data_IF_160810141610
#
_entry.id   IF_160810141610
#
_cell.length_a   1.000
_cell.length_b   1.000
_cell.length_c   1.000
_cell.angle_alpha   90.00
_cell.angle_beta   90.00
_cell.angle_gamma   90.00
#
_symmetry.space_group_name_H-M   'P 1'
#
loop_
_entity.id
_entity.type
_entity.pdbx_description
1 polymer ?
#
# COMPACT_ATOMS: atom_id res chain seq x y z
N UNK A 1 18.54 -23.40 -0.94
CA UNK A 1 17.40 -22.25 0.05
C UNK A 1 16.48 -21.78 -0.89
N UNK A 2 15.29 -22.07 -0.95
CA UNK A 2 14.33 -21.31 -1.93
C UNK A 2 13.58 -20.49 -0.72
N UNK A 3 13.87 -19.32 -0.97
CA UNK A 3 12.98 -18.10 -0.40
C UNK A 3 11.89 -18.08 -0.84
N UNK A 4 11.24 -18.45 0.32
CA UNK A 4 9.90 -17.99 0.18
C UNK A 4 9.55 -16.93 -0.06
N UNK A 5 9.38 -16.39 -1.40
CA UNK A 5 8.94 -14.98 -1.99
C UNK A 5 7.11 -14.46 -1.38
N UNK A 6 6.91 -14.08 -0.85
CA UNK A 6 5.45 -14.10 -0.62
C UNK A 6 5.04 -13.73 -1.53
N UNK A 7 3.90 -12.98 -2.27
CA UNK A 7 2.54 -13.40 -3.07
C UNK A 7 3.35 -12.07 -3.86
N UNK A 8 3.32 -11.72 -5.05
CA UNK A 8 4.02 -10.85 -5.54
C UNK A 8 2.97 -9.21 -5.47
N UNK A 9 3.28 -8.47 -6.31
CA UNK A 9 2.50 -7.52 -5.68
C UNK A 9 1.04 -7.54 -7.22
N UNK A 10 1.58 -8.08 -8.36
CA UNK A 10 -0.59 -8.11 -8.58
C UNK A 10 -1.12 -9.24 -7.95
N UNK A 11 -0.60 -10.53 -7.30
CA UNK A 11 -1.25 -11.22 -6.59
C UNK A 11 -2.41 -10.34 -5.37
N UNK A 12 -1.27 -9.33 -4.80
CA UNK A 12 -2.03 -8.36 -3.21
C UNK A 12 -2.74 -7.48 -4.03
N UNK A 13 -2.70 -7.05 -5.05
CA UNK A 13 -4.02 -6.44 -5.52
C UNK A 13 -5.18 -7.02 -6.22
N UNK A 14 -5.18 -8.52 -6.30
CA UNK A 14 -6.15 -9.36 -6.75
C UNK A 14 -6.74 -9.64 -5.58
N UNK A 15 -5.75 -9.89 -4.80
CA UNK A 15 -6.47 -10.45 -3.28
C UNK A 15 -7.42 -8.89 -2.63
N UNK A 16 -7.01 -8.07 -2.37
CA UNK A 16 -7.49 -6.86 -2.27
C UNK A 16 -8.84 -6.81 -2.79
N UNK A 17 -8.77 -6.62 -4.68
CA UNK A 17 -9.87 -6.96 -5.33
C UNK A 17 -11.20 -7.51 -5.02
N UNK A 18 -10.59 -8.80 -4.19
CA UNK A 18 -11.61 -9.90 -3.56
C UNK A 18 -12.68 -9.38 -2.60
N UNK A 19 -12.31 -8.21 -1.94
CA UNK A 19 -13.27 -7.64 -0.74
C UNK A 19 -14.71 -7.10 -1.44
N UNK A 20 -14.32 -6.91 -2.83
CA UNK A 20 -15.69 -6.08 -4.07
C UNK A 20 -16.36 -7.26 -4.23
N UNK A 21 -17.41 -6.81 -4.41
CA UNK A 21 -18.69 -7.83 -5.36
C UNK A 21 -17.69 -8.17 -6.34
N UNK A 22 -17.66 -9.44 -7.02
CA UNK A 22 -16.95 -9.56 -8.53
C UNK A 22 -17.54 -9.12 -9.65
N UNK A 23 -18.65 -8.56 -10.09
CA UNK A 23 -18.98 -8.17 -10.74
C UNK A 23 -18.67 -6.20 -11.05
N UNK A 24 -18.58 -5.94 -9.51
CA UNK A 24 -18.36 -4.43 -9.67
C UNK A 24 -16.76 -3.90 -8.95
N UNK A 25 -15.73 -5.11 -9.02
CA UNK A 25 -14.53 -4.77 -8.30
C UNK A 25 -13.77 -3.88 -9.29
N UNK A 26 -13.83 -3.88 -10.28
CA UNK A 26 -12.84 -2.88 -11.01
C UNK A 26 -13.51 -1.46 -11.12
N UNK A 27 -14.89 -1.15 -10.93
CA UNK A 27 -15.54 0.45 -10.97
C UNK A 27 -15.18 0.50 -9.25
N UNK A 28 -15.81 -0.23 -8.46
CA UNK A 28 -15.65 -0.05 -6.71
C UNK A 28 -13.75 0.33 -6.41
N UNK A 29 -13.00 0.04 -7.00
CA UNK A 29 -11.47 0.27 -6.93
C UNK A 29 -11.28 1.30 -7.90
N UNK A 30 -11.75 1.56 -8.69
CA UNK A 30 -11.95 3.32 -9.45
C UNK A 30 -12.67 4.23 -8.90
N UNK A 31 -13.50 3.65 -7.65
CA UNK A 31 -14.51 4.80 -7.18
C UNK A 31 -13.44 5.12 -5.17
N UNK A 32 -12.90 3.81 -5.35
CA UNK A 32 -12.02 4.21 -3.85
C UNK A 32 -10.44 5.25 -4.30
N UNK A 33 -10.12 4.98 -5.84
CA UNK A 33 -8.56 4.64 -6.04
C UNK A 33 -8.21 6.47 -6.75
N UNK A 34 -9.57 6.59 -7.60
CA UNK A 34 -9.19 7.65 -8.84
C UNK A 34 -8.91 6.64 -10.23
N UNK A 35 -8.01 5.78 -10.15
CA UNK A 35 -7.57 4.94 -11.13
C UNK A 35 -8.64 4.11 -12.25
N UNK A 36 -8.92 4.47 -13.36
CA UNK A 36 -9.63 3.88 -14.03
C UNK A 36 -10.22 2.46 -14.15
N UNK A 37 -11.14 1.80 -13.79
CA UNK A 37 -11.88 0.84 -13.61
C UNK A 37 -10.87 -0.28 -14.97
N UNK A 38 -10.77 0.61 -16.20
CA UNK A 38 -10.11 -0.05 -17.41
C UNK A 38 -8.55 -0.59 -16.50
N UNK A 39 -7.81 0.07 -16.15
CA UNK A 39 -7.05 0.25 -15.89
C UNK A 39 -6.74 -1.05 -14.21
N UNK A 40 -7.65 -1.05 -13.74
CA UNK A 40 -7.53 -1.82 -12.71
C UNK A 40 -8.48 -3.31 -13.45
N UNK A 41 -8.85 -3.16 -14.45
CA UNK A 41 -8.83 -4.87 -14.97
C UNK A 41 -7.71 -5.21 -15.72
N UNK A 42 -7.17 -4.51 -16.52
CA UNK A 42 -6.13 -4.61 -17.08
C UNK A 42 -4.71 -5.10 -16.21
N UNK A 43 -4.81 -4.55 -14.78
CA UNK A 43 -4.32 -5.09 -13.53
C UNK A 43 -3.96 -6.48 -13.40
N UNK A 44 -5.85 -6.75 -12.83
CA UNK A 44 -6.14 -7.87 -12.41
C UNK A 44 -5.65 -8.96 -13.81
N UNK A 45 -6.28 -9.15 -14.90
CA UNK A 45 -6.12 -10.11 -15.33
C UNK A 45 -4.74 -10.08 -16.42
N UNK A 46 -3.54 -9.29 -15.48
CA UNK A 46 -1.91 -9.31 -16.07
C UNK A 46 -1.84 -8.55 -16.99
N UNK A 47 -2.93 -8.10 -17.99
CA UNK A 47 -2.24 -6.87 -19.19
C UNK A 47 -1.38 -5.97 -19.02
N UNK A 48 -1.67 -5.13 -17.58
CA UNK A 48 -0.49 -3.98 -17.19
C UNK A 48 -0.14 -4.74 -16.08
N UNK A 49 1.38 -4.14 -15.68
CA UNK A 49 2.02 -4.28 -14.20
C UNK A 49 1.91 -3.22 -13.77
N UNK A 50 1.02 -3.18 -12.42
CA UNK A 50 1.41 -2.23 -11.30
C UNK A 50 3.08 -1.37 -11.01
N UNK A 51 2.04 -0.01 -10.94
CA UNK A 51 3.19 0.92 -10.85
C UNK A 51 3.71 1.49 -9.69
N UNK A 52 4.16 2.67 -9.25
CA UNK A 52 4.55 3.20 -8.27
C UNK A 52 3.00 4.37 -8.08
N UNK A 53 2.45 4.46 -9.28
CA UNK A 53 1.22 5.85 -8.85
C UNK A 53 0.00 4.60 -8.98
N UNK A 54 -0.09 3.61 -8.96
CA UNK A 54 -1.22 2.70 -8.81
C UNK A 54 -0.87 2.47 -7.09
N UNK A 55 0.31 2.56 -6.73
CA UNK A 55 0.83 1.34 -4.88
C UNK A 55 0.10 2.93 -4.07
N UNK A 56 0.71 4.50 -4.88
CA UNK A 56 0.42 5.23 -3.80
C UNK A 56 -1.25 5.35 -3.90
N UNK A 57 -1.67 5.52 -5.01
CA UNK A 57 -3.52 5.47 -4.91
C UNK A 57 -4.01 4.37 -3.96
N UNK A 58 -3.29 2.86 -3.51
CA UNK A 58 -3.51 2.26 -3.31
C UNK A 58 -3.42 2.35 -1.56
N UNK A 59 -2.33 2.99 -1.42
CA UNK A 59 -2.29 3.29 0.13
C UNK A 59 -2.41 4.25 0.71
N UNK A 60 -2.92 5.30 -0.49
CA UNK A 60 -4.07 6.68 0.02
C UNK A 60 -5.26 5.97 0.48
N UNK A 61 -6.01 5.39 -0.34
CA UNK A 61 -7.06 4.62 -0.28
C UNK A 61 -7.65 3.35 0.57
N UNK A 62 -6.64 2.81 0.73
CA UNK A 62 -6.38 1.74 1.84
C UNK A 62 -5.26 1.83 2.90
N UNK A 63 -5.01 2.95 3.69
CA UNK A 63 -4.37 2.45 4.28
C UNK A 63 -3.98 1.43 5.12
N UNK A 64 -5.35 0.81 6.23
CA UNK A 64 -4.34 -0.69 6.60
C UNK A 64 -4.00 -1.41 5.86
N UNK A 65 -4.32 -1.82 4.32
CA UNK A 65 -3.24 -2.81 3.71
C UNK A 65 -1.76 -2.22 3.21
N UNK A 66 -1.94 -1.10 3.01
CA UNK A 66 -0.56 -0.27 2.87
C UNK A 66 0.87 -0.94 3.12
N UNK A 67 0.87 -1.33 3.82
CA UNK A 67 1.86 -2.05 4.42
C UNK A 67 2.14 -3.49 3.45
N UNK A 68 1.11 -4.53 3.99
CA UNK A 68 0.94 -5.52 3.29
C UNK A 68 0.89 -5.41 1.91
N UNK A 69 0.29 -4.53 0.65
CA UNK A 69 0.42 -3.91 -0.49
C UNK A 69 2.04 -3.73 -0.96
N UNK A 70 2.91 -3.14 -0.09
CA UNK A 70 3.83 -3.26 -0.16
C UNK A 70 5.12 -4.30 0.02
N UNK A 71 5.15 -4.48 1.02
CA UNK A 71 6.35 -5.49 1.51
C UNK A 71 5.69 -7.24 1.35
N UNK A 72 4.58 -7.22 1.14
CA UNK A 72 4.36 -8.69 1.87
C UNK A 72 3.66 -9.61 2.34
N UNK A 73 4.19 -8.45 3.58
CA UNK A 73 4.75 -9.47 5.51
C UNK A 73 2.88 -8.91 5.89
N UNK A 74 1.97 -9.38 6.17
CA UNK A 74 1.15 -9.38 6.97
C UNK A 74 1.49 -9.13 8.63
N UNK A 75 2.05 -7.74 8.84
CA UNK A 75 2.86 -7.37 10.39
C UNK A 75 1.78 -7.34 11.52
N UNK A 76 1.54 -8.44 11.62
CA UNK A 76 0.88 -8.59 13.10
C UNK A 76 1.34 -8.40 14.63
N UNK A 77 3.12 -8.44 14.13
CA UNK A 77 4.10 -8.39 15.22
C UNK A 77 4.78 -6.89 15.36
N UNK A 78 5.37 -6.18 14.25
CA UNK A 78 6.28 -4.89 14.28
C UNK A 78 5.47 -4.17 14.63
N UNK A 79 4.64 -3.57 15.81
CA UNK A 79 4.25 -2.36 16.53
C UNK A 79 5.60 -1.29 15.72
N UNK A 80 6.54 -1.02 14.34
CA UNK A 80 6.78 -0.08 14.11
C UNK A 80 6.15 0.69 13.78
N UNK A 81 5.60 1.52 14.72
CA UNK A 81 5.17 3.33 14.42
C UNK A 81 5.19 3.79 12.83
N UNK A 82 4.66 3.82 12.04
CA UNK A 82 4.50 3.98 10.81
C UNK A 82 4.96 5.69 10.75
N UNK A 83 5.85 6.48 10.84
CA UNK A 83 6.43 7.57 10.78
C UNK A 83 7.26 8.01 9.51
N UNK A 84 7.49 9.32 9.09
CA UNK A 84 8.33 10.17 8.32
C UNK A 84 9.34 10.24 8.94
N UNK A 85 10.15 10.36 7.98
CA UNK A 85 12.02 10.50 8.23
C UNK A 85 11.67 11.74 8.94
N UNK A 86 10.74 12.81 7.94
CA UNK A 86 10.80 14.48 8.30
C UNK A 86 9.86 14.53 9.50
N UNK A 87 9.36 13.79 10.05
CA UNK A 87 8.75 14.38 11.14
C UNK A 87 10.21 13.26 12.67
N UNK A 88 10.20 12.44 12.10
CA UNK A 88 11.64 12.08 13.34
C UNK A 88 12.74 13.21 12.81
N UNK A 89 13.03 14.04 12.34
CA UNK A 89 14.24 14.72 11.77
C UNK A 89 13.34 16.18 13.21
N UNK A 90 12.20 16.70 13.09
CA UNK A 90 11.27 17.44 13.59
C UNK A 90 11.65 17.42 15.07
N UNK A 91 11.31 16.17 15.38
CA UNK A 91 11.29 15.83 16.67
C UNK A 91 12.26 15.71 17.74
N UNK A 92 13.89 14.91 16.56
CA UNK A 92 15.23 15.71 16.62
C UNK A 92 15.84 16.69 17.35
N UNK A 93 15.34 17.83 16.37
CA UNK A 93 15.32 18.99 16.25
C UNK A 93 15.33 19.65 17.60
N UNK A 94 13.44 19.63 18.23
CA UNK A 94 12.94 20.11 19.04
C UNK A 94 13.69 19.79 20.39
N UNK A 95 13.94 18.46 20.55
CA UNK A 95 14.40 17.61 21.30
C UNK A 95 16.17 18.30 21.75
N UNK A 96 17.20 18.50 21.04
CA UNK A 96 18.02 19.28 20.97
C UNK A 96 17.53 20.84 21.54
N UNK A 97 16.82 21.74 20.77
CA UNK A 97 16.62 23.10 21.35
C UNK A 97 16.02 23.05 23.03
N UNK A 98 15.17 21.80 23.60
CA UNK A 98 14.58 21.97 24.86
C UNK A 98 16.27 21.23 25.97
N UNK A 99 17.62 21.14 25.31
CA UNK A 99 18.03 21.04 26.16
C UNK A 99 19.35 21.56 26.30
N UNK A 100 19.16 22.90 25.73
CA UNK A 100 20.09 23.95 25.43
C UNK A 100 19.89 25.17 26.08
N UNK A 101 18.72 25.48 26.67
CA UNK A 101 17.89 26.32 27.72
C UNK A 101 17.79 25.74 28.82
#
# INVERSE_FOLDING_TARGET
MSKSQGPDVAERIRTLMEIFPPHRKHKAMEEATGVSATTWSNIDHGKQKANMEHLEALGKAFPQYAFWLLTGDTDEVRKQVHTSPLLERIQRDLEKVGRAG
#
